data_IF_401414926569
#
_entry.id   IF_401414926569
#
_cell.length_a   1.000
_cell.length_b   1.000
_cell.length_c   1.000
_cell.angle_alpha   90.00
_cell.angle_beta   90.00
_cell.angle_gamma   90.00
#
_symmetry.space_group_name_H-M   'P 1'
#
loop_
_entity.id
_entity.type
_entity.pdbx_description
1 polymer ?
#
# COMPACT_ATOMS: atom_id res chain seq x y z
N UNK A 1 -6.94 13.14 4.70
CA UNK A 1 -5.54 12.35 5.49
C UNK A 1 -5.97 11.04 5.06
N UNK A 2 -5.20 10.47 4.75
CA UNK A 2 -5.16 8.76 4.29
C UNK A 2 -5.50 8.50 5.81
N UNK A 3 -6.91 8.05 5.69
CA UNK A 3 -7.38 7.47 7.28
C UNK A 3 -6.28 6.71 7.80
N UNK A 4 -5.63 6.12 7.03
CA UNK A 4 -4.54 4.63 7.26
C UNK A 4 -3.47 5.15 6.21
N UNK A 5 -2.32 5.40 7.52
CA UNK A 5 -0.68 5.11 7.07
C UNK A 5 -0.49 4.31 5.82
N UNK A 6 0.87 5.14 5.19
CA UNK A 6 1.06 5.04 3.81
C UNK A 6 0.85 3.42 3.37
N UNK A 7 0.87 2.27 4.28
CA UNK A 7 0.82 1.02 4.52
C UNK A 7 -0.22 0.39 3.56
N UNK A 8 -1.33 1.56 3.31
CA UNK A 8 -2.61 1.24 2.95
C UNK A 8 -2.27 0.82 1.18
N UNK A 9 -1.30 2.01 1.05
CA UNK A 9 -0.46 1.81 -0.51
C UNK A 9 0.45 0.73 -0.97
N UNK A 10 1.18 0.27 0.05
CA UNK A 10 2.04 -0.70 0.43
C UNK A 10 0.91 -2.13 0.18
N UNK A 11 -0.04 -2.46 1.08
CA UNK A 11 -1.06 -3.67 0.45
C UNK A 11 -1.68 -3.74 -0.67
N UNK A 12 -1.90 -2.50 -1.23
CA UNK A 12 -2.44 -2.20 -2.68
C UNK A 12 -1.11 -2.73 -3.82
N UNK A 13 0.46 -2.80 -3.47
CA UNK A 13 1.01 -2.91 -4.37
C UNK A 13 1.92 -4.28 -4.36
N UNK A 14 0.92 -5.32 -4.71
CA UNK A 14 1.68 -6.58 -4.69
C UNK A 14 2.63 -7.26 -5.07
N UNK A 15 2.85 -6.70 -6.73
CA UNK A 15 3.86 -7.58 -7.01
C UNK A 15 5.27 -6.71 -6.46
N UNK A 16 5.32 -5.29 -5.79
CA UNK A 16 6.38 -4.94 -5.40
C UNK A 16 6.76 -5.39 -4.03
N UNK A 17 5.78 -5.36 -3.24
CA UNK A 17 5.55 -5.63 -1.89
C UNK A 17 6.24 -7.28 -1.59
N UNK A 18 5.65 -8.05 -2.58
CA UNK A 18 6.09 -9.65 -2.66
C UNK A 18 7.62 -9.55 -2.79
N UNK A 19 8.06 -8.84 -3.70
CA UNK A 19 9.65 -8.67 -4.39
C UNK A 19 10.25 -7.58 -3.36
N UNK A 20 9.64 -7.17 -2.27
CA UNK A 20 10.36 -6.79 -1.10
C UNK A 20 10.71 -7.76 0.25
N UNK A 21 9.46 -8.36 0.20
CA UNK A 21 9.52 -9.26 1.13
C UNK A 21 10.44 -10.75 0.90
N UNK A 22 10.50 -10.99 -0.57
CA UNK A 22 11.36 -12.08 -1.60
C UNK A 22 10.20 -13.64 -1.16
N UNK A 23 9.21 -13.18 -1.38
CA UNK A 23 8.47 -14.45 -1.34
C UNK A 23 7.69 -14.16 -2.49
N UNK A 24 7.07 -15.33 -3.49
CA UNK A 24 6.53 -15.83 -4.29
C UNK A 24 4.84 -15.49 -4.30
N UNK A 25 4.05 -15.50 -2.76
CA UNK A 25 2.79 -15.37 -2.66
C UNK A 25 2.96 -15.05 -0.99
N UNK A 26 1.82 -14.36 -0.22
CA UNK A 26 1.56 -13.94 0.82
C UNK A 26 0.76 -14.83 1.95
N UNK A 27 1.34 -14.76 2.86
CA UNK A 27 1.23 -15.57 4.17
C UNK A 27 0.41 -15.04 4.91
N UNK A 28 -0.59 -14.16 4.57
CA UNK A 28 -1.86 -13.27 5.62
C UNK A 28 -2.56 -12.31 4.22
N UNK A 29 -3.69 -12.58 4.10
CA UNK A 29 -5.03 -11.77 3.73
C UNK A 29 -5.48 -10.91 4.22
N UNK A 30 -6.30 -9.45 3.95
CA UNK A 30 -6.90 -8.23 4.18
C UNK A 30 -7.82 -8.04 3.02
N UNK A 31 -8.87 -7.20 3.81
CA UNK A 31 -10.16 -7.09 2.94
C UNK A 31 -9.49 -5.97 1.49
N UNK A 32 -10.31 -6.28 0.23
CA UNK A 32 -10.31 -5.27 -0.83
C UNK A 32 -11.83 -5.18 -1.02
N UNK A 33 -11.73 -3.59 -1.08
CA UNK A 33 -10.69 -2.67 -0.77
C UNK A 33 -10.10 -2.85 0.50
N UNK A 34 -8.38 -2.80 0.35
CA UNK A 34 -7.52 -2.25 1.61
C UNK A 34 -8.03 -1.35 2.44
N UNK A 35 -8.53 -0.31 1.75
CA UNK A 35 -9.15 0.57 2.79
C UNK A 35 -10.10 0.23 3.76
N UNK A 36 -10.62 -0.62 3.39
CA UNK A 36 -11.79 -1.64 4.02
C UNK A 36 -11.21 -2.00 5.80
N UNK A 37 -9.78 -2.23 5.39
CA UNK A 37 -8.94 -3.11 6.40
C UNK A 37 -9.23 -2.07 7.85
N UNK A 38 -9.99 -3.02 8.90
CA UNK A 38 -10.89 -2.36 9.92
C UNK A 38 -9.72 -1.91 11.37
N UNK A 39 -10.13 -1.39 12.07
CA UNK A 39 -9.10 -0.65 13.09
C UNK A 39 -8.46 -2.02 14.13
N UNK A 40 -9.25 -2.87 14.40
CA UNK A 40 -8.54 -4.21 15.41
C UNK A 40 -7.42 -4.78 14.72
N UNK A 41 -7.34 -5.10 13.04
CA UNK A 41 -5.70 -4.80 12.77
C UNK A 41 -5.55 -3.76 11.08
N UNK A 42 -5.13 -2.89 11.85
CA UNK A 42 -5.25 -2.08 10.69
C UNK A 42 -4.01 -2.33 9.56
N UNK A 43 -4.01 -1.46 8.20
CA UNK A 43 -2.76 -2.00 7.30
C UNK A 43 -1.43 -2.30 8.02
N UNK A 44 -0.99 -1.28 8.73
CA UNK A 44 -0.16 -0.87 9.33
C UNK A 44 0.43 -2.69 10.07
N UNK A 45 -0.36 -3.06 10.58
CA UNK A 45 -0.14 -4.44 11.93
C UNK A 45 -0.20 -5.73 10.42
N UNK A 46 -0.89 -5.72 9.32
CA UNK A 46 -0.55 -6.40 8.46
C UNK A 46 0.79 -6.63 7.47
N UNK A 47 1.09 -4.93 7.18
CA UNK A 47 2.68 -5.22 6.92
C UNK A 47 3.67 -5.65 7.19
N UNK A 48 3.42 -4.82 8.97
CA UNK A 48 4.33 -5.56 10.04
C UNK A 48 5.05 -7.22 9.87
N UNK A 49 3.01 -7.98 9.97
CA UNK A 49 3.37 -9.15 9.87
C UNK A 49 3.97 -10.27 8.78
N UNK A 50 3.53 -9.48 7.67
CA UNK A 50 4.07 -10.09 6.31
C UNK A 50 5.48 -10.21 6.66
N UNK A 51 6.28 -8.77 7.18
CA UNK A 51 7.31 -8.87 6.54
C UNK A 51 8.20 -9.54 7.74
N UNK A 52 7.47 -9.83 9.17
CA UNK A 52 8.07 -11.24 10.01
C UNK A 52 7.73 -12.43 9.39
N UNK A 53 7.07 -12.26 8.88
CA UNK A 53 6.47 -13.84 8.30
C UNK A 53 7.95 -14.08 7.29
N UNK A 54 8.50 -13.57 6.42
CA UNK A 54 9.33 -13.45 6.16
C UNK A 54 10.72 -13.53 6.28
N UNK A 55 10.65 -13.40 7.70
CA UNK A 55 12.13 -12.98 8.67
C UNK A 55 12.41 -11.32 8.80
N UNK A 56 11.68 -10.62 8.04
CA UNK A 56 12.12 -9.34 8.23
C UNK A 56 11.60 -8.50 9.27
N UNK A 57 12.54 -7.68 9.89
CA UNK A 57 11.81 -5.87 10.19
C UNK A 57 11.36 -4.92 9.00
N UNK A 58 10.29 -4.46 9.16
CA UNK A 58 9.58 -3.84 8.58
C UNK A 58 10.11 -2.17 9.05
N UNK A 59 10.56 -1.86 8.52
CA UNK A 59 11.29 -0.44 8.11
C UNK A 59 10.66 0.47 7.46
N UNK A 60 9.47 1.47 7.64
CA UNK A 60 8.72 2.49 7.30
C UNK A 60 9.74 3.49 6.18
N UNK A 61 10.78 4.45 6.80
CA UNK A 61 11.71 4.84 6.20
C UNK A 61 12.27 4.41 5.10
N UNK A 62 12.43 2.99 4.79
CA UNK A 62 12.99 2.62 3.66
C UNK A 62 12.25 1.81 2.96
N UNK A 63 10.84 0.97 3.54
CA UNK A 63 10.46 0.41 2.70
C UNK A 63 9.34 0.81 2.16
N UNK A 64 9.01 1.54 2.77
CA UNK A 64 8.03 2.70 1.70
C UNK A 64 8.23 3.15 1.08
N UNK A 65 9.46 3.65 0.90
CA UNK A 65 9.45 4.87 -0.90
C UNK A 65 10.01 3.50 -1.29
N UNK A 66 10.88 2.63 -1.35
CA UNK A 66 11.20 1.33 -2.27
C UNK A 66 10.03 0.50 -2.76
N UNK A 67 8.87 0.02 -1.92
CA UNK A 67 7.57 -0.28 -2.66
C UNK A 67 6.85 0.61 -3.21
N UNK A 68 6.72 2.29 -3.31
CA UNK A 68 5.67 2.81 -3.66
C UNK A 68 6.59 3.45 -4.86
N UNK A 69 7.88 3.98 -5.10
CA UNK A 69 8.63 4.21 -6.38
C UNK A 69 8.24 2.90 -7.32
N UNK A 70 8.00 1.58 -7.29
CA UNK A 70 8.24 0.48 -8.04
C UNK A 70 6.25 0.07 -7.90
N UNK A 71 5.87 0.94 -7.59
CA UNK A 71 4.14 0.47 -7.66
C UNK A 71 3.45 0.98 -9.08
N UNK A 72 2.41 0.18 -9.56
CA UNK A 72 1.76 0.52 -10.68
C UNK A 72 0.57 1.54 -9.94
N UNK A 73 0.86 2.96 -10.83
CA UNK A 73 -0.40 3.91 -10.46
C UNK A 73 -1.23 3.82 -10.49
N UNK A 74 -1.79 3.51 -11.89
CA UNK A 74 -2.94 3.14 -12.12
C UNK A 74 -3.62 1.42 -11.50
N UNK A 75 -2.30 0.67 -10.75
CA UNK A 75 -3.32 -0.45 -10.35
C UNK A 75 -3.26 0.26 -8.42
N UNK A 76 -2.59 1.11 -7.91
CA UNK A 76 -3.25 1.56 -6.99
C UNK A 76 -4.75 2.47 -6.67
N UNK A 77 -4.50 3.40 -8.01
CA UNK A 77 -6.44 4.19 -7.70
C UNK A 77 -7.43 2.91 -7.95
N UNK A 78 -7.07 1.88 -8.59
CA UNK A 78 -8.22 0.74 -8.91
C UNK A 78 -8.15 0.17 -7.35
N UNK A 79 -7.60 -0.23 -6.95
CA UNK A 79 -7.22 -0.75 -5.59
C UNK A 79 -7.77 0.41 -4.53
N UNK A 80 -7.34 1.48 -4.62
CA UNK A 80 -7.60 2.19 -3.26
C UNK A 80 -8.44 3.59 -3.67
N UNK A 81 -9.67 3.02 -4.05
CA UNK A 81 -11.11 3.85 -4.73
C UNK A 81 -11.24 5.49 -3.66
N UNK A 82 -10.94 5.02 -2.44
CA UNK A 82 -12.01 6.37 -1.63
C UNK A 82 -11.21 7.34 -1.30
N UNK A 83 -9.71 7.23 -1.01
CA UNK A 83 -8.77 8.36 -0.84
C UNK A 83 -7.38 8.51 -1.95
N UNK A 84 -6.78 7.74 -2.16
CA UNK A 84 -6.10 7.64 -3.29
C UNK A 84 -6.31 7.61 -4.62
N UNK A 85 -7.41 7.48 -4.90
CA UNK A 85 -7.88 7.97 -6.65
C UNK A 85 -8.18 8.95 -6.77
N UNK A 86 -9.01 9.61 -5.70
CA UNK A 86 -9.83 10.85 -5.18
C UNK A 86 -8.56 11.98 -5.17
N UNK A 87 -7.82 11.53 -4.36
CA UNK A 87 -6.38 12.74 -4.44
C UNK A 87 -5.44 12.90 -6.08
N UNK A 88 -5.44 11.64 -6.28
CA UNK A 88 -4.68 11.45 -8.06
C UNK A 88 -5.58 12.20 -8.98
N UNK A 89 -6.82 12.48 -8.89
CA UNK A 89 -7.46 13.20 -10.18
C UNK A 89 -7.99 14.40 -9.46
N UNK A 90 -7.65 15.29 -8.06
CA UNK A 90 -7.36 16.29 -7.86
C UNK A 90 -5.98 16.57 -8.33
N UNK A 91 -5.13 16.03 -8.15
CA UNK A 91 -3.77 16.53 -8.44
C UNK A 91 -3.50 16.41 -9.96
N UNK A 92 -3.99 15.59 -10.93
CA UNK A 92 -4.05 15.49 -11.92
C UNK A 92 -4.26 17.19 -13.13
N UNK A 93 -5.67 17.04 -12.36
CA UNK A 93 -6.80 18.30 -12.76
C UNK A 93 -5.78 19.68 -12.51
N UNK A 94 -4.89 20.06 -11.34
CA UNK A 94 -4.05 20.57 -10.87
C UNK A 94 -3.20 20.90 -11.65
N UNK A 95 -2.32 19.88 -12.20
CA UNK A 95 -1.48 19.98 -13.14
C UNK A 95 -1.34 20.44 -14.54
N UNK A 96 -2.95 19.75 -15.31
CA UNK A 96 -3.10 20.37 -16.52
C UNK A 96 -3.88 21.53 -16.64
N UNK A 97 -3.82 22.26 -15.36
CA UNK A 97 -4.08 23.77 -15.49
C UNK A 97 -2.89 25.09 -15.78
N UNK A 98 -1.88 24.40 -15.40
CA UNK A 98 -0.54 25.01 -15.39
C UNK A 98 0.23 24.97 -17.17
#
# INVERSE_FOLDING_TARGET
CFKYDLEVLLLASDKPLLKRLGTTEFTRTWTNPVEDQDHHRPPKRVVEDLFSDAGKKYKETADVPWILERSDYNELQNKCPQNFKPFLEGLLKLLEQE
#
